data_IF_343184633904
#
_entry.id   IF_343184633904
#
_cell.length_a   1.000
_cell.length_b   1.000
_cell.length_c   1.000
_cell.angle_alpha   90.00
_cell.angle_beta   90.00
_cell.angle_gamma   90.00
#
_symmetry.space_group_name_H-M   'P 1'
#
loop_
_entity.id
_entity.type
_entity.pdbx_description
1 polymer ?
#
# COMPACT_ATOMS: atom_id res chain seq x y z
N UNK A 1 -39.25 -7.53 -33.85
CA UNK A 1 -38.48 -8.47 -33.79
C UNK A 1 -37.19 -7.42 -32.82
N UNK A 2 -36.98 -8.33 -31.88
CA UNK A 2 -36.41 -7.96 -30.45
C UNK A 2 -34.87 -8.07 -30.85
N UNK A 3 -33.97 -7.19 -31.17
CA UNK A 3 -32.66 -7.32 -31.38
C UNK A 3 -31.97 -7.47 -29.77
N UNK A 4 -31.79 -9.20 -29.30
CA UNK A 4 -30.65 -8.93 -27.83
C UNK A 4 -29.71 -9.05 -28.69
N UNK A 5 -28.96 -7.30 -28.48
CA UNK A 5 -27.50 -7.06 -28.49
C UNK A 5 -27.06 -7.72 -26.83
N UNK A 6 -26.36 -8.60 -27.22
CA UNK A 6 -25.59 -10.00 -26.04
C UNK A 6 -24.70 -8.50 -26.23
N UNK A 7 -24.52 -7.65 -25.01
CA UNK A 7 -23.47 -7.00 -24.36
C UNK A 7 -21.96 -7.78 -24.91
N UNK A 8 -21.53 -7.59 -25.32
CA UNK A 8 -19.70 -8.01 -25.40
C UNK A 8 -19.40 -7.76 -24.15
N UNK A 9 -18.96 -8.92 -23.17
CA UNK A 9 -17.92 -8.61 -21.46
C UNK A 9 -17.55 -7.85 -21.81
N UNK A 10 -17.09 -6.64 -20.62
CA UNK A 10 -16.20 -5.70 -20.70
C UNK A 10 -15.02 -5.81 -21.22
N UNK A 11 -14.07 -6.08 -22.19
CA UNK A 11 -12.80 -6.77 -22.73
C UNK A 11 -11.45 -6.25 -21.69
N UNK A 12 -11.28 -6.94 -20.55
CA UNK A 12 -10.44 -6.65 -19.68
C UNK A 12 -9.64 -8.43 -19.28
N UNK A 13 -8.28 -8.16 -18.43
CA UNK A 13 -8.10 -9.20 -17.56
C UNK A 13 -8.35 -8.77 -16.22
N UNK A 14 -8.14 -10.14 -16.13
CA UNK A 14 -8.10 -9.77 -14.21
C UNK A 14 -7.23 -9.17 -13.88
N UNK A 15 -7.60 -8.41 -12.32
CA UNK A 15 -5.47 -7.49 -11.79
C UNK A 15 -5.29 -9.17 -11.30
N UNK A 16 -6.52 -9.83 -10.93
CA UNK A 16 -5.09 -10.64 -10.04
C UNK A 16 -4.43 -12.12 -11.06
N UNK A 17 -4.81 -11.35 -12.29
CA UNK A 17 -3.46 -12.16 -13.05
C UNK A 17 -2.31 -11.90 -13.65
N UNK A 18 -2.16 -10.49 -12.64
CA UNK A 18 -1.10 -9.44 -13.48
C UNK A 18 -0.28 -10.00 -12.61
N UNK A 19 1.50 -10.09 -13.32
CA UNK A 19 2.78 -10.75 -12.40
C UNK A 19 3.08 -9.27 -11.64
N UNK A 20 3.63 -9.52 -10.36
CA UNK A 20 4.33 -8.93 -9.42
C UNK A 20 5.37 -7.84 -10.22
N UNK A 21 5.33 -6.89 -10.16
CA UNK A 21 6.08 -5.63 -10.31
C UNK A 21 5.57 -5.07 -12.05
N UNK A 22 4.50 -5.57 -12.47
CA UNK A 22 3.31 -5.09 -13.52
C UNK A 22 3.02 -3.90 -12.97
N UNK A 23 2.78 -2.90 -13.50
CA UNK A 23 1.83 -1.36 -13.62
C UNK A 23 0.71 -1.08 -13.53
N UNK A 24 -0.53 -0.58 -12.73
CA UNK A 24 -1.74 -0.47 -13.08
C UNK A 24 -2.09 1.30 -12.76
N UNK A 25 -2.09 1.66 -13.88
CA UNK A 25 -2.30 3.41 -13.41
C UNK A 25 -3.85 3.53 -13.09
N UNK A 26 -3.72 4.35 -12.30
CA UNK A 26 -5.00 5.30 -12.06
C UNK A 26 -5.15 6.29 -12.03
N UNK A 27 -6.12 7.42 -12.34
CA UNK A 27 -6.21 8.57 -12.24
C UNK A 27 -6.61 9.00 -10.80
N UNK A 28 -5.30 9.96 -10.54
CA UNK A 28 -5.52 10.63 -9.06
C UNK A 28 -5.38 11.93 -9.55
N UNK A 29 -6.70 12.53 -8.46
CA UNK A 29 -6.78 14.07 -9.24
C UNK A 29 -6.38 14.33 -11.05
N UNK A 30 -7.03 13.62 -10.83
CA UNK A 30 -6.74 13.76 -12.89
C UNK A 30 -5.71 13.68 -13.58
N UNK A 31 -4.77 13.27 -13.01
CA UNK A 31 -2.87 12.67 -12.81
C UNK A 31 -3.01 10.97 -13.05
N UNK A 32 -3.27 10.13 -14.18
CA UNK A 32 -2.76 9.52 -14.30
C UNK A 32 -1.37 8.56 -13.48
N UNK A 33 -1.50 8.03 -12.79
CA UNK A 33 -0.55 7.42 -11.50
C UNK A 33 -0.29 6.54 -11.22
N UNK A 34 1.36 5.65 -11.42
CA UNK A 34 1.63 4.36 -11.49
C UNK A 34 1.38 3.82 -9.99
N UNK A 35 1.00 3.06 -10.06
CA UNK A 35 0.90 1.77 -8.91
C UNK A 35 1.22 0.61 -9.41
N UNK A 36 2.52 0.01 -8.46
CA UNK A 36 3.22 -1.51 -8.46
C UNK A 36 1.73 -2.68 -7.82
N UNK A 37 2.20 -3.95 -8.74
CA UNK A 37 1.36 -4.83 -8.72
C UNK A 37 2.90 -5.47 -7.04
N UNK A 38 2.10 -5.27 -6.07
CA UNK A 38 3.23 -5.75 -4.88
C UNK A 38 3.28 -6.96 -4.37
N UNK A 39 1.98 -8.04 -4.57
CA UNK A 39 1.80 -8.86 -4.03
C UNK A 39 0.81 -9.72 -5.03
N UNK A 40 -0.29 -11.06 -4.66
CA UNK A 40 -1.14 -11.07 -5.01
C UNK A 40 -1.79 -12.39 -3.74
N UNK A 41 -2.82 -12.43 -3.59
CA UNK A 41 -3.01 -13.11 -2.40
C UNK A 41 -2.49 -12.61 -1.24
N UNK A 42 -2.88 -13.55 -0.24
CA UNK A 42 -2.30 -13.03 1.05
C UNK A 42 -0.40 -13.03 0.93
N UNK A 43 0.09 -11.84 1.36
CA UNK A 43 1.29 -12.48 1.71
C UNK A 43 1.51 -13.22 2.95
N UNK A 44 2.75 -14.06 2.56
CA UNK A 44 3.28 -15.82 3.19
C UNK A 44 4.40 -14.93 4.08
N UNK A 45 4.10 -15.48 5.44
CA UNK A 45 5.83 -14.87 5.96
C UNK A 45 6.54 -15.88 5.57
N UNK A 46 8.01 -15.83 5.46
CA UNK A 46 9.24 -16.84 4.36
C UNK A 46 10.04 -17.17 5.61
N UNK A 47 8.92 -17.84 6.65
CA UNK A 47 9.81 -18.61 7.75
C UNK A 47 10.60 -17.64 9.22
N UNK A 48 10.05 -16.45 9.17
CA UNK A 48 10.61 -15.61 10.25
C UNK A 48 9.76 -15.92 11.49
N UNK A 49 8.71 -16.73 11.37
CA UNK A 49 7.56 -17.47 12.86
C UNK A 49 6.97 -16.22 13.53
N UNK A 50 6.71 -15.61 12.53
CA UNK A 50 6.00 -14.40 13.41
C UNK A 50 4.70 -14.40 13.08
N UNK A 51 3.52 -13.94 13.62
CA UNK A 51 1.81 -14.11 13.53
C UNK A 51 1.51 -12.78 13.64
N UNK A 52 1.51 -12.02 12.68
CA UNK A 52 1.22 -10.67 12.01
C UNK A 52 0.27 -11.67 10.61
N UNK A 53 -0.45 -12.51 11.14
CA UNK A 53 -0.83 -13.08 10.08
C UNK A 53 -2.47 -12.14 9.60
N UNK A 54 -2.11 -11.89 8.40
CA UNK A 54 -3.43 -11.49 7.80
C UNK A 54 -4.78 -12.41 7.39
N UNK A 55 -5.95 -11.48 7.77
CA UNK A 55 -7.00 -12.72 7.27
C UNK A 55 -7.32 -12.66 6.18
N UNK A 56 -8.90 -12.72 5.65
CA UNK A 56 -8.83 -13.14 4.44
C UNK A 56 -9.62 -11.66 3.67
N UNK A 57 -9.48 -10.96 4.14
CA UNK A 57 -9.85 -9.68 3.78
C UNK A 57 -8.89 -9.26 3.16
N UNK A 58 -7.72 -9.81 3.26
CA UNK A 58 -6.31 -9.53 2.13
C UNK A 58 -5.91 -10.08 1.40
N UNK A 59 -6.77 -11.24 0.77
CA UNK A 59 -6.81 -11.64 -0.14
C UNK A 59 -7.40 -11.31 -1.69
N UNK A 60 -6.34 -10.52 -2.16
CA UNK A 60 -6.45 -9.64 -3.42
C UNK A 60 -5.05 -9.86 -4.07
N UNK A 61 -5.30 -8.04 -5.27
CA UNK A 61 -3.90 -7.33 -5.46
C UNK A 61 -3.56 -6.47 -4.88
N UNK A 62 -2.28 -6.64 -4.26
CA UNK A 62 -1.80 -5.84 -3.57
C UNK A 62 -1.12 -4.15 -4.17
N UNK A 63 -1.56 -3.70 -4.32
CA UNK A 63 -1.00 -2.39 -5.10
C UNK A 63 -0.47 -1.19 -4.37
N UNK A 64 1.21 -0.51 -4.63
CA UNK A 64 1.75 -0.06 -3.78
C UNK A 64 2.17 1.24 -4.85
N UNK A 65 1.78 2.29 -4.02
CA UNK A 65 2.57 3.93 -5.16
C UNK A 65 4.19 3.39 -5.92
N UNK A 66 4.33 3.98 -6.73
CA UNK A 66 5.13 3.73 -7.58
C UNK A 66 5.87 5.31 -7.33
N UNK A 67 5.64 5.70 -7.31
CA UNK A 67 6.03 7.51 -6.53
C UNK A 67 5.67 7.91 -5.15
N UNK A 68 6.35 8.35 -4.63
CA UNK A 68 5.76 9.09 -3.44
C UNK A 68 5.02 10.27 -3.63
N UNK A 69 4.43 10.56 -2.75
CA UNK A 69 2.68 12.06 -3.17
C UNK A 69 3.25 12.36 -1.94
N UNK A 70 2.14 13.96 -1.97
CA UNK A 70 2.12 14.97 -1.28
C UNK A 70 0.98 14.41 -0.64
N UNK A 71 1.35 14.04 0.84
CA UNK A 71 -0.13 13.55 1.52
C UNK A 71 -0.40 14.32 2.70
N UNK A 72 -1.14 13.44 3.72
CA UNK A 72 -1.44 14.65 5.10
C UNK A 72 -0.70 13.90 5.83
N UNK A 73 -0.33 15.28 6.81
CA UNK A 73 1.02 15.43 7.71
C UNK A 73 0.31 14.78 8.44
N UNK A 74 1.50 13.92 9.68
CA UNK A 74 1.15 13.19 10.55
C UNK A 74 0.53 14.18 11.57
N UNK A 75 0.15 14.38 12.07
CA UNK A 75 -0.05 15.59 13.21
C UNK A 75 -0.58 14.38 14.49
N UNK A 76 -1.01 13.54 14.84
CA UNK A 76 -1.07 12.78 15.90
C UNK A 76 -1.08 11.38 14.96
N UNK A 77 -0.56 10.39 15.86
CA UNK A 77 -0.18 8.77 15.71
C UNK A 77 -1.75 8.23 16.24
N UNK A 78 -2.80 8.78 16.59
CA UNK A 78 -4.23 8.28 16.66
C UNK A 78 -5.22 7.96 15.40
N UNK A 79 -4.76 8.79 14.23
CA UNK A 79 -5.35 9.74 13.20
C UNK A 79 -4.83 8.70 12.20
N UNK A 80 -3.89 8.11 11.88
CA UNK A 80 -2.93 7.92 10.66
C UNK A 80 -3.52 6.79 9.74
N UNK A 81 -4.18 6.31 10.12
CA UNK A 81 -4.84 4.74 9.29
C UNK A 81 -6.32 6.03 8.48
N UNK A 82 -6.84 6.26 9.19
CA UNK A 82 -8.47 7.77 8.70
C UNK A 82 -7.78 8.39 8.07
N UNK A 83 -6.57 8.79 7.92
CA UNK A 83 -6.47 10.27 7.23
C UNK A 83 -5.21 9.81 5.85
N UNK A 84 -4.85 8.66 5.81
CA UNK A 84 -5.05 8.38 4.43
C UNK A 84 -5.51 7.90 3.43
N UNK A 85 -6.69 7.05 4.04
CA UNK A 85 -7.60 6.88 3.70
C UNK A 85 -8.90 7.64 2.99
N UNK A 86 -8.80 8.54 3.78
CA UNK A 86 -10.13 9.72 3.75
C UNK A 86 -9.17 10.66 2.23
N UNK A 87 -8.09 11.12 2.64
CA UNK A 87 -7.19 11.66 1.43
C UNK A 87 -7.28 10.95 -0.12
N UNK A 88 -6.83 9.88 0.40
CA UNK A 88 -6.51 9.12 -1.19
C UNK A 88 -7.74 9.11 -1.77
N UNK A 89 -8.86 8.61 -1.08
CA UNK A 89 -10.34 8.20 -1.72
C UNK A 89 -10.89 9.54 -2.43
N UNK A 90 -10.70 10.79 -1.99
CA UNK A 90 -10.97 11.98 -2.26
C UNK A 90 -10.38 12.67 -3.73
N UNK A 91 -9.30 11.98 -3.59
CA UNK A 91 -8.56 12.21 -5.26
C UNK A 91 -8.45 11.30 -5.86
N UNK A 92 -9.30 10.03 -5.84
CA UNK A 92 -10.06 8.95 -6.87
C UNK A 92 -10.99 8.92 -7.27
N UNK A 93 -11.50 8.49 -8.20
CA UNK A 93 -12.89 8.31 -9.07
C UNK A 93 -13.55 7.43 -7.82
N UNK A 94 -14.77 6.96 -8.00
CA UNK A 94 -15.95 5.99 -7.41
C UNK A 94 -15.69 4.43 -7.85
N UNK A 95 -15.65 4.48 -9.19
CA UNK A 95 -15.12 3.39 -9.99
C UNK A 95 -13.62 2.93 -9.19
N UNK A 96 -12.92 3.20 -8.91
CA UNK A 96 -11.50 2.81 -8.54
C UNK A 96 -11.84 2.96 -7.06
N UNK A 97 -12.24 3.43 -6.27
CA UNK A 97 -12.84 3.45 -4.82
C UNK A 97 -13.32 2.32 -4.45
N UNK A 98 -14.53 1.97 -5.39
CA UNK A 98 -15.24 0.64 -5.27
C UNK A 98 -14.40 -0.46 -5.91
N UNK A 99 -13.51 -0.65 -6.30
CA UNK A 99 -12.70 -1.83 -6.27
C UNK A 99 -11.76 -1.95 -5.36
N UNK A 100 -11.41 -0.83 -4.91
CA UNK A 100 -10.68 -1.27 -3.69
C UNK A 100 -11.36 -1.85 -2.65
N UNK A 101 -10.59 -3.42 -2.06
CA UNK A 101 -11.20 -3.91 -0.84
C UNK A 101 -11.04 -2.87 0.32
N UNK A 102 -11.88 -3.12 1.32
CA UNK A 102 -11.56 -2.88 2.40
C UNK A 102 -11.35 -4.55 3.10
N UNK A 103 -9.83 -3.79 3.71
CA UNK A 103 -9.15 -5.29 4.20
C UNK A 103 -8.60 -4.63 6.04
N UNK A 104 -8.19 -5.77 6.60
CA UNK A 104 -8.15 -5.71 7.99
C UNK A 104 -6.19 -5.64 8.01
N UNK A 105 -5.63 -4.52 8.32
CA UNK A 105 -4.13 -5.00 8.45
C UNK A 105 -3.82 -4.88 9.49
N UNK A 106 -2.64 -6.00 9.74
CA UNK A 106 -2.01 -5.98 11.19
C UNK A 106 -1.01 -5.09 11.35
N UNK A 107 -0.67 -4.65 12.65
CA UNK A 107 0.07 -3.26 13.21
C UNK A 107 0.31 -3.80 14.58
N UNK A 108 1.69 -3.21 14.92
CA UNK A 108 2.25 -3.08 16.38
C UNK A 108 1.67 -2.02 16.95
N UNK A 109 1.23 -1.88 18.11
CA UNK A 109 1.15 -0.70 19.17
C UNK A 109 1.39 -1.17 20.28
N UNK A 110 1.17 0.03 21.36
CA UNK A 110 2.20 0.02 22.61
C UNK A 110 1.48 -0.89 23.84
N UNK A 111 -0.13 -1.81 23.15
CA UNK A 111 -0.65 -2.66 23.83
C UNK A 111 -0.45 -4.05 23.31
N UNK A 112 0.53 -4.44 21.84
CA UNK A 112 1.63 -5.79 21.32
C UNK A 112 0.49 -5.24 19.96
N UNK A 113 0.05 -6.50 19.37
CA UNK A 113 -0.19 -6.73 17.94
C UNK A 113 -1.66 -6.19 18.01
N UNK A 114 -2.15 -5.68 17.07
CA UNK A 114 -3.59 -4.58 16.69
C UNK A 114 -3.83 -4.90 14.99
N UNK A 115 -4.96 -4.77 14.76
CA UNK A 115 -5.32 -4.55 13.39
C UNK A 115 -6.13 -3.02 13.58
N UNK A 116 -6.11 -2.62 12.01
CA UNK A 116 -6.95 -1.84 11.09
C UNK A 116 -7.62 -2.07 10.00
N UNK A 117 -8.81 -1.54 10.30
CA UNK A 117 -9.85 -2.49 9.09
C UNK A 117 -10.10 -1.06 8.17
N UNK A 118 -9.39 -0.56 6.92
CA UNK A 118 -9.33 0.07 6.20
C UNK A 118 -9.52 -0.17 4.36
N UNK A 119 -9.70 0.48 3.30
CA UNK A 119 -9.39 0.44 1.98
C UNK A 119 -7.99 0.71 1.85
N UNK A 120 -7.24 1.81 2.29
CA UNK A 120 -5.77 2.69 2.02
C UNK A 120 -5.11 2.44 3.26
N UNK A 121 -4.14 1.88 3.33
CA UNK A 121 -2.87 2.06 4.10
C UNK A 121 -1.75 2.63 3.75
N UNK A 122 -0.73 2.86 4.63
CA UNK A 122 0.25 2.98 3.98
C UNK A 122 1.14 1.55 4.17
N UNK A 123 2.15 1.56 3.83
CA UNK A 123 3.02 0.01 3.98
C UNK A 123 3.37 0.10 5.30
N UNK A 124 3.87 -1.21 5.79
CA UNK A 124 4.38 -1.23 7.14
C UNK A 124 6.43 -1.14 7.02
N UNK A 125 6.57 -1.66 7.79
CA UNK A 125 8.36 -1.76 7.74
C UNK A 125 8.67 -2.90 6.90
N UNK A 126 7.98 -4.45 7.95
CA UNK A 126 7.99 -5.55 7.40
C UNK A 126 7.61 -5.76 5.78
N UNK A 127 6.37 -5.13 5.47
CA UNK A 127 6.00 -5.01 4.22
C UNK A 127 6.85 -4.99 2.86
N UNK A 128 7.61 -3.91 3.22
CA UNK A 128 8.88 -3.54 2.83
C UNK A 128 9.97 -4.30 2.72
N UNK A 129 9.91 -5.30 3.53
CA UNK A 129 11.05 -6.15 3.66
C UNK A 129 12.27 -5.57 4.86
N UNK A 130 12.08 -4.59 5.45
CA UNK A 130 13.26 -4.13 6.51
C UNK A 130 13.10 -5.22 8.06
N UNK A 131 14.37 -5.53 8.15
CA UNK A 131 13.92 -6.02 9.94
C UNK A 131 14.39 -5.17 10.53
N UNK A 132 13.16 -4.25 11.38
CA UNK A 132 13.62 -3.11 12.07
C UNK A 132 13.95 -4.04 13.35
N UNK A 133 15.05 -3.42 14.14
CA UNK A 133 15.53 -4.24 15.40
C UNK A 133 14.73 -4.12 16.73
N UNK A 134 14.06 -3.80 16.00
CA UNK A 134 12.73 -3.63 17.44
C UNK A 134 11.77 -4.65 17.60
N UNK A 135 11.32 -5.36 18.33
CA UNK A 135 10.21 -6.69 18.73
C UNK A 135 8.81 -6.32 18.38
N UNK A 136 8.38 -5.18 17.88
CA UNK A 136 7.07 -4.76 17.35
C UNK A 136 7.27 -5.26 15.46
N UNK A 137 8.10 -4.71 15.12
CA UNK A 137 8.25 -4.73 13.57
C UNK A 137 7.36 -6.21 12.77
N UNK A 138 8.26 -7.43 13.86
CA UNK A 138 7.61 -9.21 13.68
C UNK A 138 6.02 -8.88 13.52
N UNK A 139 5.42 -7.87 14.14
CA UNK A 139 3.56 -7.82 14.17
C UNK A 139 3.15 -7.11 12.68
N UNK A 140 3.74 -6.82 12.19
CA UNK A 140 3.02 -5.44 11.23
C UNK A 140 3.51 -6.06 9.72
N UNK A 141 2.89 -7.76 9.80
CA UNK A 141 3.01 -8.54 8.78
C UNK A 141 4.14 -8.96 8.15
N UNK A 142 3.78 -9.31 6.84
CA UNK A 142 4.65 -10.41 5.84
C UNK A 142 5.47 -9.34 4.76
N UNK A 143 6.56 -9.73 4.32
CA UNK A 143 7.18 -8.68 3.37
C UNK A 143 6.27 -8.94 1.78
N UNK A 144 5.82 -8.28 1.25
CA UNK A 144 5.76 -8.03 -0.58
C UNK A 144 6.14 -9.02 -0.74
N UNK A 145 6.20 -9.64 -1.83
CA UNK A 145 6.87 -10.11 -2.93
C UNK A 145 7.71 -9.41 -3.71
N UNK A 146 6.98 -8.39 -4.28
CA UNK A 146 7.80 -7.17 -4.91
C UNK A 146 9.13 -7.20 -4.09
N UNK A 147 9.30 -6.71 -2.85
CA UNK A 147 10.37 -6.01 -2.10
C UNK A 147 11.09 -7.25 -1.35
N UNK A 148 11.01 -8.83 -2.05
CA UNK A 148 11.77 -9.80 -2.09
C UNK A 148 13.24 -9.86 -2.60
N UNK A 149 12.72 -8.91 -3.74
CA UNK A 149 13.78 -8.64 -4.91
C UNK A 149 14.24 -7.45 -5.52
N UNK A 150 13.67 -6.55 -4.76
CA UNK A 150 13.60 -4.75 -5.02
C UNK A 150 13.36 -4.07 -3.74
N UNK A 151 14.89 -3.08 -4.11
CA UNK A 151 14.77 -2.38 -2.55
C UNK A 151 13.33 -1.28 -2.08
N UNK A 152 13.15 -1.16 -1.06
CA UNK A 152 12.23 -0.55 -0.67
C UNK A 152 12.75 0.84 -0.70
N UNK A 153 13.88 1.34 -1.04
CA UNK A 153 14.64 2.52 -1.51
C UNK A 153 14.01 2.97 -2.86
N UNK A 154 12.85 4.38 -2.84
CA UNK A 154 12.00 4.49 -3.41
C UNK A 154 13.29 5.56 -4.47
N UNK A 155 13.47 5.27 -5.32
CA UNK A 155 13.77 6.21 -6.75
C UNK A 155 12.88 7.46 -6.42
N UNK A 156 13.40 8.97 -6.06
CA UNK A 156 12.70 9.84 -6.12
C UNK A 156 12.74 10.31 -7.43
N UNK A 157 11.50 10.85 -7.79
CA UNK A 157 11.46 11.50 -9.47
C UNK A 157 11.64 12.71 -9.17
N UNK A 158 11.99 13.82 -7.91
CA UNK A 158 11.93 14.80 -8.13
C UNK A 158 13.27 15.84 -7.41
N UNK A 159 13.41 16.83 -7.49
CA UNK A 159 14.73 17.51 -7.25
C UNK A 159 15.19 18.14 -5.73
N UNK A 160 14.36 17.68 -4.56
CA UNK A 160 14.51 17.95 -3.30
C UNK A 160 15.09 16.80 -2.27
N UNK A 161 15.92 16.91 -1.11
CA UNK A 161 15.69 16.21 -0.16
C UNK A 161 14.96 15.47 0.74
N UNK A 162 13.57 15.74 0.12
CA UNK A 162 12.51 15.18 0.69
C UNK A 162 11.71 13.68 0.62
N UNK A 163 12.55 12.35 0.03
CA UNK A 163 12.52 11.39 -0.05
C UNK A 163 11.73 10.72 0.90
N UNK A 164 11.43 11.19 2.00
CA UNK A 164 11.02 10.12 3.56
C UNK A 164 9.42 10.38 2.97
N UNK A 165 9.26 9.00 3.55
CA UNK A 165 7.61 8.64 3.88
C UNK A 165 7.83 7.87 4.64
N UNK A 166 6.04 8.15 5.46
CA UNK A 166 5.75 7.45 6.53
C UNK A 166 5.09 6.03 6.51
N UNK A 167 5.21 5.01 6.89
CA UNK A 167 5.06 3.50 7.43
C UNK A 167 3.48 3.67 8.05
N UNK A 168 3.24 2.49 8.15
CA UNK A 168 2.26 2.16 9.55
C UNK A 168 2.61 1.66 10.49
N UNK A 169 3.84 1.61 10.68
CA UNK A 169 4.81 0.95 11.60
C UNK A 169 5.18 1.90 12.77
N UNK A 170 4.77 1.49 13.90
CA UNK A 170 5.26 1.88 15.66
C UNK A 170 6.16 1.30 15.83
N UNK A 171 7.10 2.45 16.69
CA UNK A 171 8.11 2.76 17.31
C UNK A 171 7.75 1.73 18.50
N UNK A 172 8.00 0.75 18.98
CA UNK A 172 7.80 -0.24 20.69
C UNK A 172 8.42 0.16 21.74
N UNK A 173 9.53 1.42 21.11
CA UNK A 173 10.40 1.54 22.59
C UNK A 173 10.30 2.62 23.49
N UNK A 174 9.06 3.20 22.34
CA UNK A 174 8.58 4.59 22.85
C UNK A 174 7.44 4.68 23.50
N UNK A 175 6.62 5.25 24.65
CA UNK A 175 5.60 5.46 25.23
C UNK A 175 4.58 6.20 24.05
N UNK A 176 5.23 7.13 23.77
CA UNK A 176 4.22 8.28 22.67
C UNK A 176 3.90 7.61 21.32
N UNK A 177 4.54 6.41 21.25
CA UNK A 177 3.87 5.47 19.55
C UNK A 177 4.81 6.13 18.82
N UNK A 178 5.78 6.86 18.57
CA UNK A 178 6.58 7.54 17.35
C UNK A 178 6.03 6.50 16.38
N UNK A 179 5.91 7.57 15.06
CA UNK A 179 6.04 6.85 13.37
C UNK A 179 7.29 6.03 13.34
N UNK A 180 7.38 4.84 12.32
CA UNK A 180 8.62 4.99 11.49
C UNK A 180 8.30 5.03 10.16
N UNK A 181 9.06 5.94 10.02
CA UNK A 181 9.61 6.86 8.43
C UNK A 181 10.94 6.11 7.58
N UNK A 182 10.58 5.96 6.17
CA UNK A 182 11.60 5.38 5.67
C UNK A 182 12.43 6.48 5.11
N UNK A 183 13.76 7.07 5.24
CA UNK A 183 14.29 7.99 4.70
C UNK A 183 14.67 8.29 3.60
N UNK A 184 15.46 9.37 3.09
CA UNK A 184 16.29 9.26 1.79
C UNK A 184 17.51 8.38 1.07
N UNK A 185 17.77 7.67 2.79
CA UNK A 185 19.02 6.91 2.25
C UNK A 185 17.92 5.35 2.45
N UNK A 186 16.82 5.51 2.24
CA UNK A 186 16.53 4.25 2.95
C UNK A 186 16.44 3.19 3.98
N UNK A 187 16.99 4.27 4.89
CA UNK A 187 16.58 3.35 6.30
C UNK A 187 15.48 3.87 6.57
N UNK A 188 15.39 3.05 7.39
CA UNK A 188 13.79 2.96 8.29
C UNK A 188 14.15 3.73 10.00
N UNK A 189 13.57 4.81 9.98
CA UNK A 189 13.87 5.81 11.31
C UNK A 189 12.75 6.19 11.91
N UNK A 190 13.17 6.83 13.03
CA UNK A 190 11.89 7.12 14.29
C UNK A 190 11.96 8.58 14.03
N UNK A 191 10.11 9.16 14.61
CA UNK A 191 10.25 10.58 14.46
C UNK A 191 9.06 10.44 15.01
N UNK A 192 9.23 11.46 15.65
CA UNK A 192 8.14 12.74 16.42
C UNK A 192 7.45 13.70 15.82
N UNK A 193 8.19 14.07 15.25
CA UNK A 193 7.69 15.31 14.39
C UNK A 193 8.33 15.17 12.84
N UNK A 194 7.58 14.46 11.67
CA UNK A 194 8.37 14.93 10.26
C UNK A 194 6.67 15.74 9.31
N UNK A 195 7.07 16.68 9.82
CA UNK A 195 6.14 18.22 8.68
C UNK A 195 6.15 17.54 7.65
N UNK A 196 6.94 16.66 6.95
CA UNK A 196 7.97 17.09 5.66
C UNK A 196 7.38 15.35 4.91
N UNK A 197 7.61 14.21 5.49
CA UNK A 197 7.46 12.79 5.33
C UNK A 197 6.21 13.33 4.37
N UNK A 198 6.47 11.97 2.67
CA UNK A 198 5.38 11.68 1.73
C UNK A 198 4.56 10.45 2.33
N UNK A 199 3.54 10.70 1.80
CA UNK A 199 2.55 9.59 1.69
C UNK A 199 2.99 8.26 0.49
N UNK A 200 3.23 6.95 1.12
CA UNK A 200 3.17 6.10 -0.22
C UNK A 200 1.75 5.22 0.27
N UNK A 201 0.41 5.49 -0.39
CA UNK A 201 -0.63 4.48 -0.78
C UNK A 201 -0.13 3.40 -0.62
N UNK A 202 -0.85 2.10 0.04
CA UNK A 202 -1.05 0.99 -0.44
C UNK A 202 -2.54 0.43 0.01
N UNK A 203 -2.88 -0.13 -0.90
CA UNK A 203 -4.26 -0.65 -1.08
C UNK A 203 -4.25 -2.05 -1.69
N UNK A 204 -5.80 -2.97 -1.67
CA UNK A 204 -5.59 -4.13 -2.08
C UNK A 204 -6.81 -3.96 -3.26
N UNK A 205 -7.13 -4.32 -4.31
CA UNK A 205 -7.92 -4.44 -5.12
C UNK A 205 -8.36 -5.82 -5.22
N UNK A 206 -9.91 -6.14 -5.08
CA UNK A 206 -10.50 -7.54 -5.55
C UNK A 206 -9.84 -7.83 -6.75
N UNK A 207 -9.81 -9.33 -6.55
CA UNK A 207 -8.68 -10.28 -7.99
C UNK A 207 -9.97 -10.24 -9.03
N UNK A 208 -10.95 -9.72 -8.91
CA UNK A 208 -11.83 -10.16 -10.55
C UNK A 208 -12.20 -8.57 -10.88
N UNK A 209 -11.11 -7.62 -10.82
CA UNK A 209 -11.18 -6.04 -10.89
C UNK A 209 -10.65 -6.46 -12.21
N UNK A 210 -10.92 -5.32 -13.35
CA UNK A 210 -10.87 -5.55 -14.62
C UNK A 210 -10.02 -4.24 -15.06
N UNK A 211 -8.92 -4.56 -15.87
CA UNK A 211 -8.22 -3.90 -16.16
C UNK A 211 -7.37 -4.31 -18.07
N UNK A 212 -7.32 -3.15 -18.73
CA UNK A 212 -6.68 -3.28 -20.12
C UNK A 212 -5.97 -2.75 -20.07
N UNK A 213 -4.98 -3.75 -21.30
CA UNK A 213 -3.50 -3.39 -21.44
C UNK A 213 -3.06 -2.02 -22.11
N UNK A 214 -2.16 -1.27 -21.90
CA UNK A 214 -2.56 -0.18 -22.52
C UNK A 214 -0.45 -0.08 -23.31
N UNK A 215 0.15 -0.47 -22.24
CA UNK A 215 1.70 -0.96 -23.42
C UNK A 215 2.09 -2.72 -22.67
N UNK A 216 3.32 -2.90 -22.63
CA UNK A 216 3.77 -3.99 -21.88
C UNK A 216 4.04 -3.67 -20.63
N UNK A 217 3.86 -4.40 -20.16
CA UNK A 217 3.60 -4.54 -18.05
C UNK A 217 2.35 -3.16 -17.81
N UNK A 218 2.09 -2.71 -18.42
CA UNK A 218 1.15 -1.51 -17.88
C UNK A 218 -0.56 -1.77 -18.36
N UNK A 219 -1.10 -1.50 -17.18
CA UNK A 219 -2.73 -1.56 -17.32
C UNK A 219 -3.23 0.01 -17.40
N UNK A 220 -4.48 -0.03 -16.83
CA UNK A 220 -5.45 0.60 -16.69
C UNK A 220 -6.69 0.10 -15.97
N UNK A 221 -7.70 0.77 -15.18
CA UNK A 221 -8.79 -0.08 -15.18
C UNK A 221 -9.88 -0.10 -16.11
N UNK A 222 -10.21 -1.13 -16.53
CA UNK A 222 -11.10 -1.27 -17.85
C UNK A 222 -12.59 -0.43 -17.56
#
# INVERSE_FOLDING_TARGET
MICNIKRRPAGGIKVGTLAVGEIVQIAVSGVMTNFIVANQGIPEDTGTGYDGSYDTSCDGTWMIAEALMDGPKIYSLQTWSYDITSWFSAMIDEKTLNAIRQATYPYYSSSGADTTTTKVTRPSVRELNYLWKYKGSTYDGAPLKYFLTHSAIMPWTGSSSEADYWTRSKSPSDPFENAIYIGDSGTAQQSDDSSNARARPLFIFEPDTRVKKVSDGIYQLA
#
